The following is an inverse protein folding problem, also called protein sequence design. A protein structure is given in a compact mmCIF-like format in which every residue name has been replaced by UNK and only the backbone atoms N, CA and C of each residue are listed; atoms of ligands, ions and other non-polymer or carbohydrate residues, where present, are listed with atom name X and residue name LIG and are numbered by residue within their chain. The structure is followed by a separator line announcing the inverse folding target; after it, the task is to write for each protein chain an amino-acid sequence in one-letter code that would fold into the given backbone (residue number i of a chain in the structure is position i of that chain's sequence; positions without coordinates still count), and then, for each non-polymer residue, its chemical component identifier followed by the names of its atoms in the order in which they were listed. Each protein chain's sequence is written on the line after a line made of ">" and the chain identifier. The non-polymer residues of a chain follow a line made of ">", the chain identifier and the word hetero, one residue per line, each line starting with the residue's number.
data_IF_252993129024
#
_entry.id   IF_252993129024
#
_cell.length_a   1.000
_cell.length_b   1.000
_cell.length_c   1.000
_cell.angle_alpha   90.00
_cell.angle_beta   90.00
_cell.angle_gamma   90.00
#
_symmetry.space_group_name_H-M   'P 1'
#
loop_
_entity.id
_entity.type
_entity.pdbx_description
1 polymer ?
#
# COMPACT_ATOMS: atom_id res chain seq x y z
N UNK A 1 -25.78 15.37 -8.71
CA UNK A 1 -25.32 14.18 -7.87
C UNK A 1 -24.30 14.80 -6.73
N UNK A 2 -24.43 14.79 -5.62
CA UNK A 2 -23.47 15.29 -4.43
C UNK A 2 -22.87 13.79 -4.28
N UNK A 3 -21.53 13.66 -3.90
CA UNK A 3 -20.94 12.19 -4.38
C UNK A 3 -20.29 12.35 -3.01
N UNK A 4 -21.02 10.95 -2.15
CA UNK A 4 -20.79 10.46 -1.15
C UNK A 4 -19.27 9.62 -1.23
N UNK A 5 -18.61 9.13 -2.32
CA UNK A 5 -17.35 8.67 -2.40
C UNK A 5 -16.51 9.24 -1.46
N UNK A 6 -16.02 8.21 -0.86
CA UNK A 6 -14.92 8.09 -0.37
C UNK A 6 -13.51 7.82 -1.38
N UNK A 7 -12.60 8.81 -1.99
CA UNK A 7 -11.25 8.47 -2.88
C UNK A 7 -10.12 7.81 -2.04
N UNK A 8 -9.61 6.43 -2.27
CA UNK A 8 -8.75 6.09 -1.45
C UNK A 8 -7.69 5.37 -2.41
N UNK A 9 -6.42 6.02 -2.20
CA UNK A 9 -5.09 6.10 -2.99
C UNK A 9 -4.51 5.38 -2.03
N UNK A 10 -3.42 4.07 -2.82
CA UNK A 10 -2.53 3.46 -2.31
C UNK A 10 -1.05 3.49 -2.97
N UNK A 11 0.28 4.07 -2.98
CA UNK A 11 1.08 4.15 -3.66
C UNK A 11 2.67 4.35 -2.38
N UNK A 12 2.95 3.05 -3.40
CA UNK A 12 4.59 2.98 -2.81
C UNK A 12 5.31 3.73 -3.64
N UNK A 13 5.87 4.78 -3.13
CA UNK A 13 6.55 5.83 -4.01
C UNK A 13 7.95 5.98 -3.90
N UNK A 14 8.81 4.52 -3.68
CA UNK A 14 9.90 4.00 -3.64
C UNK A 14 11.22 5.33 -2.88
N UNK A 15 10.87 6.19 -1.91
CA UNK A 15 11.23 7.30 -0.91
C UNK A 15 11.43 8.32 -1.85
N UNK A 16 10.35 8.74 -2.80
CA UNK A 16 10.16 9.95 -3.74
C UNK A 16 11.52 10.05 -4.31
N UNK A 17 12.34 8.59 -4.89
CA UNK A 17 13.52 8.74 -5.59
C UNK A 17 14.49 9.41 -4.65
N UNK A 18 14.64 9.26 -3.83
CA UNK A 18 16.06 10.07 -2.92
C UNK A 18 16.91 9.77 -3.15
N UNK A 19 17.24 8.29 -3.83
CA UNK A 19 18.40 7.77 -4.36
C UNK A 19 18.87 7.70 -5.78
N UNK A 20 17.86 8.59 -6.26
CA UNK A 20 17.99 9.03 -7.24
C UNK A 20 17.79 7.68 -8.50
N UNK A 21 16.97 6.60 -8.41
CA UNK A 21 17.04 5.54 -9.31
C UNK A 21 16.37 6.02 -10.62
N UNK A 22 15.84 6.67 -10.57
CA UNK A 22 15.07 7.39 -11.53
C UNK A 22 15.81 8.50 -12.11
N UNK A 23 16.33 8.87 -13.46
CA UNK A 23 17.24 9.99 -13.87
C UNK A 23 16.40 10.92 -14.33
N UNK A 24 15.61 11.76 -12.91
CA UNK A 24 14.75 13.00 -13.15
C UNK A 24 14.74 13.32 -11.63
N UNK A 25 15.63 14.87 -11.07
CA UNK A 25 15.42 15.25 -10.00
C UNK A 25 14.12 15.66 -9.56
N UNK A 26 12.84 15.81 -10.64
CA UNK A 26 11.88 16.15 -10.34
C UNK A 26 10.34 15.32 -9.84
N UNK A 27 11.08 14.14 -9.65
CA UNK A 27 10.28 13.00 -9.52
C UNK A 27 9.45 13.56 -7.72
N UNK A 28 9.92 13.76 -7.05
CA UNK A 28 9.47 13.99 -5.67
C UNK A 28 8.21 14.97 -5.88
N UNK A 29 8.68 15.92 -6.71
CA UNK A 29 7.76 17.09 -6.97
C UNK A 29 6.73 16.90 -7.88
N UNK A 30 6.81 15.70 -8.66
CA UNK A 30 5.69 15.20 -9.96
C UNK A 30 5.10 14.35 -8.98
N UNK A 31 5.77 13.08 -7.82
CA UNK A 31 4.90 12.27 -7.13
C UNK A 31 3.82 13.76 -6.14
N UNK A 32 4.39 14.56 -5.50
CA UNK A 32 3.75 15.07 -4.38
C UNK A 32 2.30 16.09 -5.51
N UNK A 33 2.40 16.45 -7.09
CA UNK A 33 1.79 17.34 -7.83
C UNK A 33 0.43 16.09 -8.37
N UNK A 34 0.93 15.09 -8.48
CA UNK A 34 0.09 14.24 -8.70
C UNK A 34 -1.06 13.49 -8.11
N UNK A 35 -0.85 13.31 -6.49
CA UNK A 35 -1.18 12.93 -5.83
C UNK A 35 -2.53 14.55 -4.94
N UNK A 36 -1.56 15.14 -5.13
CA UNK A 36 -2.54 16.97 -5.16
C UNK A 36 -3.51 16.50 -5.93
N UNK A 37 -3.32 16.57 -7.44
CA UNK A 37 -4.03 16.96 -8.38
C UNK A 37 -4.56 15.89 -8.44
N UNK A 38 -5.18 14.26 -8.13
CA UNK A 38 -6.00 13.25 -7.68
C UNK A 38 -6.56 13.43 -6.67
N UNK A 39 -6.15 14.29 -5.52
CA UNK A 39 -6.71 14.90 -4.32
C UNK A 39 -7.84 13.92 -3.62
N UNK A 40 -7.38 12.29 -3.32
CA UNK A 40 -7.68 10.97 -2.88
C UNK A 40 -8.18 11.91 -1.18
N UNK A 41 -9.14 11.32 -0.20
CA UNK A 41 -9.57 11.66 0.62
C UNK A 41 -8.99 11.18 1.65
N UNK A 42 -8.17 9.98 1.39
CA UNK A 42 -7.08 9.08 2.00
C UNK A 42 -6.27 8.80 1.17
N UNK A 43 -4.92 8.50 1.80
CA UNK A 43 -3.54 8.19 1.12
C UNK A 43 -3.13 7.51 2.07
N UNK A 44 -2.63 5.50 1.65
CA UNK A 44 -1.87 5.31 2.38
C UNK A 44 -0.44 4.68 1.33
N UNK A 45 0.40 5.47 1.85
CA UNK A 45 1.88 5.53 1.35
C UNK A 45 2.90 4.52 1.67
N UNK A 46 3.11 3.74 1.35
CA UNK A 46 4.37 2.95 1.22
C UNK A 46 5.63 3.63 0.69
N UNK A 47 7.02 2.98 1.48
CA UNK A 47 8.35 3.68 1.00
C UNK A 47 8.48 5.16 1.29
N UNK A 48 7.64 5.91 2.16
CA UNK A 48 7.24 7.10 2.84
C UNK A 48 8.97 7.40 3.34
N UNK A 49 9.97 8.27 2.09
CA UNK A 49 10.78 9.30 3.04
C UNK A 49 10.08 10.56 3.67
N UNK A 50 10.59 10.78 4.91
CA UNK A 50 9.74 12.04 5.35
C UNK A 50 10.59 13.21 5.34
N UNK A 51 9.95 14.27 4.92
CA UNK A 51 10.19 15.65 4.46
C UNK A 51 9.31 16.80 4.61
N UNK A 52 9.96 17.80 5.61
CA UNK A 52 8.67 18.90 5.45
C UNK A 52 8.58 19.82 4.46
N UNK A 53 9.25 19.37 3.55
CA UNK A 53 9.47 20.20 2.66
C UNK A 53 8.09 19.95 1.79
N UNK A 54 7.34 18.42 1.35
CA UNK A 54 6.70 17.88 1.25
C UNK A 54 5.26 18.48 1.08
N UNK A 55 4.60 19.46 0.32
CA UNK A 55 3.02 19.84 0.43
C UNK A 55 1.83 18.46 0.37
N UNK A 56 1.76 18.06 1.07
CA UNK A 56 0.27 16.83 0.25
C UNK A 56 -0.74 17.66 1.34
N UNK A 57 -1.69 18.34 0.42
CA UNK A 57 -2.78 18.52 0.89
C UNK A 57 -4.19 17.95 2.16
N UNK A 58 -3.14 17.31 2.82
CA UNK A 58 -4.10 17.09 4.19
C UNK A 58 -3.90 17.56 5.27
N UNK A 59 -5.29 17.16 6.13
CA UNK A 59 -5.13 18.08 7.70
C UNK A 59 -4.79 17.27 8.79
N UNK A 60 -5.12 16.00 8.40
CA UNK A 60 -4.41 14.63 9.55
C UNK A 60 -3.30 13.86 8.68
N UNK A 61 -1.85 13.34 9.45
CA UNK A 61 -1.56 12.35 9.05
C UNK A 61 -0.95 11.35 10.30
N UNK A 62 -0.35 10.06 9.74
CA UNK A 62 0.49 9.70 10.56
C UNK A 62 1.19 8.80 9.78
N UNK A 63 2.88 8.74 10.56
CA UNK A 63 3.34 8.45 10.08
C UNK A 63 4.82 7.38 11.47
N UNK A 64 5.03 6.37 10.45
CA UNK A 64 5.42 5.44 11.15
C UNK A 64 7.13 5.08 10.19
N UNK A 65 8.02 5.17 11.32
CA UNK A 65 9.59 5.19 10.46
C UNK A 65 9.83 3.72 10.50
N UNK A 66 10.65 3.53 9.94
CA UNK A 66 11.13 1.90 10.00
C UNK A 66 12.07 1.61 11.01
N UNK A 67 12.68 2.34 11.49
CA UNK A 67 13.34 2.49 12.80
C UNK A 67 13.52 3.54 13.45
N UNK A 68 13.82 3.84 14.61
CA UNK A 68 14.23 4.92 14.92
C UNK A 68 15.20 6.00 14.56
N UNK A 69 16.50 5.39 13.69
CA UNK A 69 17.02 6.40 13.33
C UNK A 69 16.84 6.84 11.60
N UNK A 70 15.77 6.08 11.10
CA UNK A 70 15.36 6.44 9.60
C UNK A 70 13.94 7.16 9.59
N UNK A 71 14.48 8.07 8.47
CA UNK A 71 13.24 8.88 7.77
C UNK A 71 12.60 8.18 7.26
N UNK A 72 12.05 7.66 7.12
CA UNK A 72 11.61 6.06 5.68
C UNK A 72 10.64 5.48 6.65
N UNK A 73 9.68 5.38 5.87
CA UNK A 73 8.79 4.07 6.25
C UNK A 73 6.97 4.04 6.25
N UNK A 74 6.32 3.72 6.34
CA UNK A 74 4.72 4.17 6.22
C UNK A 74 4.36 5.05 6.84
N UNK A 75 3.20 5.46 6.02
CA UNK A 75 2.38 7.12 6.22
C UNK A 75 0.84 6.82 5.81
N UNK A 76 0.22 7.28 6.68
CA UNK A 76 -1.56 7.55 5.90
C UNK A 76 -1.64 8.85 6.21
N UNK A 77 -2.05 9.50 5.33
CA UNK A 77 -3.25 10.56 5.33
C UNK A 77 -4.23 10.58 5.34
N UNK A 78 -4.77 11.74 5.47
CA UNK A 78 -6.20 11.51 5.69
C UNK A 78 -7.26 13.20 5.88
N UNK A 79 -7.76 13.88 5.18
CA UNK A 79 -8.71 14.59 4.82
C UNK A 79 -9.72 14.67 6.31
N UNK A 80 -10.09 13.50 6.63
CA UNK A 80 -10.91 12.92 7.85
C UNK A 80 -10.15 12.92 8.70
N UNK A 81 -11.01 13.36 10.25
CA UNK A 81 -10.05 13.15 11.66
C UNK A 81 -9.35 11.97 11.94
N UNK A 82 -8.59 11.72 12.21
CA UNK A 82 -8.13 10.54 12.91
C UNK A 82 -8.08 10.46 14.18
N UNK A 83 -9.21 9.47 14.72
CA UNK A 83 -9.53 9.36 15.99
C UNK A 83 -8.55 8.33 16.84
N UNK A 84 -8.28 7.20 15.91
CA UNK A 84 -7.47 6.37 16.61
C UNK A 84 -6.37 5.94 15.77
N UNK A 85 -5.39 5.60 16.10
CA UNK A 85 -4.15 4.83 14.89
C UNK A 85 -2.94 4.07 15.82
N UNK A 86 -2.53 3.29 15.18
CA UNK A 86 -1.47 2.14 15.54
C UNK A 86 -0.80 1.30 14.61
N UNK A 87 0.27 0.39 14.77
CA UNK A 87 1.37 0.20 14.37
C UNK A 87 1.21 -1.34 14.64
N UNK A 88 1.66 -2.45 14.01
CA UNK A 88 1.66 -3.57 14.04
C UNK A 88 2.98 -3.80 14.67
N UNK A 89 4.03 -3.12 14.70
CA UNK A 89 5.46 -3.82 14.53
C UNK A 89 6.28 -5.26 14.20
N UNK A 90 5.56 -5.50 12.83
CA UNK A 90 6.28 -7.08 13.11
C UNK A 90 7.43 -7.03 13.41
N UNK A 91 7.37 -8.17 13.97
CA UNK A 91 9.09 -8.51 14.75
C UNK A 91 9.88 -8.55 13.59
N UNK A 92 11.05 -7.87 13.67
CA UNK A 92 12.61 -8.05 13.36
C UNK A 92 12.13 -8.34 11.71
N UNK A 93 11.32 -6.77 11.32
CA UNK A 93 11.13 -6.53 9.78
C UNK A 93 11.25 -5.25 10.11
N UNK A 94 11.47 -4.19 8.46
CA UNK A 94 11.69 -3.15 8.28
C UNK A 94 10.41 -2.94 7.49
N UNK A 95 9.42 -4.08 7.27
CA UNK A 95 8.19 -4.19 6.37
C UNK A 95 7.35 -3.70 7.49
N UNK A 96 6.34 -3.77 7.62
CA UNK A 96 4.98 -3.22 8.89
C UNK A 96 3.90 -3.49 8.01
N UNK A 97 2.69 -3.04 9.57
CA UNK A 97 0.97 -2.78 9.00
C UNK A 97 1.02 -1.96 9.81
N UNK A 98 0.27 -0.48 9.33
CA UNK A 98 -0.13 0.33 10.14
C UNK A 98 -1.89 1.05 10.03
N UNK A 99 -1.89 1.16 10.76
CA UNK A 99 -3.92 1.84 10.72
C UNK A 99 -4.05 3.17 11.20
N UNK A 100 -5.29 4.19 10.70
CA UNK A 100 -6.30 4.96 11.09
C UNK A 100 -7.80 4.31 11.22
N UNK A 101 -8.19 4.62 12.69
CA UNK A 101 -9.34 5.24 12.73
C UNK A 101 -9.61 6.56 12.29
N UNK A 102 -10.85 6.61 11.50
CA UNK A 102 -11.09 7.81 10.72
C UNK A 102 -12.57 8.01 11.06
N UNK A 103 -13.02 9.63 11.29
CA UNK A 103 -14.49 9.78 11.68
C UNK A 103 -14.98 10.72 10.47
N UNK A 104 -15.81 9.57 10.09
CA UNK A 104 -16.66 10.47 9.00
C UNK A 104 -18.69 10.78 9.00
N UNK A 105 -18.66 11.63 9.57
CA UNK A 105 -19.74 12.19 10.31
C UNK A 105 -20.06 11.32 11.16
N UNK A 106 -21.13 10.47 11.37
CA UNK A 106 -20.98 10.09 12.82
C UNK A 106 -20.56 8.36 13.16
N UNK A 107 -19.64 8.16 11.94
CA UNK A 107 -19.26 6.49 11.68
C UNK A 107 -18.05 6.75 11.92
N UNK A 108 -17.16 5.55 12.30
CA UNK A 108 -15.93 4.98 12.31
C UNK A 108 -15.50 4.31 11.41
N UNK A 109 -14.59 4.47 10.35
CA UNK A 109 -13.85 3.30 9.70
C UNK A 109 -12.11 3.04 9.62
N UNK A 110 -11.90 2.12 10.07
CA UNK A 110 -10.06 1.73 9.97
C UNK A 110 -9.79 1.41 8.24
N UNK A 111 -8.83 2.43 8.48
CA UNK A 111 -8.21 1.98 7.15
C UNK A 111 -6.43 1.72 7.59
N UNK A 112 -6.30 0.36 7.06
CA UNK A 112 -4.78 -0.83 6.83
C UNK A 112 -4.28 0.19 5.79
N UNK A 113 -2.58 0.08 6.17
CA UNK A 113 -1.74 0.61 5.29
C UNK A 113 -0.88 -0.77 5.43
N UNK A 114 -0.80 -1.64 4.33
CA UNK A 114 0.43 -2.93 4.59
C UNK A 114 1.36 -2.63 3.41
N UNK A 115 2.72 -3.01 4.00
CA UNK A 115 3.73 -3.15 2.95
C UNK A 115 4.67 -4.00 3.69
N UNK A 116 4.02 -5.54 3.16
CA UNK A 116 4.91 -6.78 3.30
C UNK A 116 5.84 -6.99 2.59
N UNK A 117 6.99 -8.23 3.66
CA UNK A 117 8.01 -8.41 3.00
C UNK A 117 8.37 -8.59 1.63
N UNK A 118 9.43 -7.73 1.01
CA UNK A 118 9.87 -7.91 -0.25
C UNK A 118 10.61 -9.43 -0.70
N UNK A 119 10.45 -10.26 -1.85
CA UNK A 119 10.92 -11.33 -2.36
C UNK A 119 12.40 -10.66 -2.78
N UNK A 120 12.40 -9.58 -2.94
CA UNK A 120 13.90 -8.68 -3.18
C UNK A 120 14.37 -9.70 -4.86
N UNK A 121 13.58 -10.22 -5.44
CA UNK A 121 14.20 -10.64 -7.02
C UNK A 121 14.59 -9.34 -8.03
N UNK A 122 15.35 -9.82 -8.69
CA UNK A 122 15.77 -8.98 -9.97
C UNK A 122 15.57 -9.50 -11.37
N UNK A 123 13.87 -9.70 -11.82
CA UNK A 123 14.33 -10.64 -12.91
C UNK A 123 14.58 -10.07 -13.91
N UNK A 124 15.44 -9.31 -14.46
CA UNK A 124 16.40 -8.72 -14.85
C UNK A 124 17.76 -8.92 -15.07
N UNK A 125 17.94 -10.14 -13.99
CA UNK A 125 19.67 -10.69 -13.57
C UNK A 125 19.38 -12.20 -13.32
N UNK A 126 20.52 -12.51 -13.98
CA UNK A 126 20.75 -14.33 -13.26
C UNK A 126 20.17 -14.34 -12.35
N UNK A 127 20.02 -15.52 -12.08
CA UNK A 127 19.65 -16.09 -10.78
C UNK A 127 18.31 -15.05 -9.85
N UNK A 128 17.88 -14.21 -10.90
CA UNK A 128 17.27 -12.83 -10.07
C UNK A 128 17.51 -12.04 -9.65
N UNK A 129 19.58 -12.01 -9.37
CA UNK A 129 19.83 -11.21 -8.56
C UNK A 129 21.21 -11.89 -7.34
N UNK A 130 20.51 -13.41 -7.23
CA UNK A 130 21.63 -13.94 -6.13
C UNK A 130 22.22 -14.52 -7.14
N UNK A 131 23.58 -15.24 -6.33
CA UNK A 131 24.80 -15.64 -6.56
C UNK A 131 24.50 -17.07 -7.77
N UNK A 132 23.48 -17.84 -6.67
CA UNK A 132 23.53 -19.18 -7.34
C UNK A 132 21.73 -19.65 -6.79
N UNK A 133 21.21 -20.63 -7.68
CA UNK A 133 20.02 -21.36 -7.47
C UNK A 133 19.42 -21.85 -6.08
N UNK A 134 20.80 -21.89 -5.41
CA UNK A 134 20.44 -22.62 -3.79
C UNK A 134 20.17 -21.44 -2.95
N UNK A 135 21.05 -20.09 -3.48
CA UNK A 135 20.75 -18.86 -2.62
C UNK A 135 18.96 -18.39 -3.04
N UNK A 136 19.09 -18.59 -3.98
CA UNK A 136 17.53 -17.92 -4.58
C UNK A 136 16.37 -18.86 -4.27
N UNK A 137 16.38 -19.96 -3.99
CA UNK A 137 15.38 -20.76 -3.17
C UNK A 137 15.36 -20.55 -1.68
N UNK A 138 16.41 -20.67 -1.18
CA UNK A 138 16.52 -19.77 0.68
C UNK A 138 16.23 -18.40 0.70
N UNK A 139 16.32 -17.73 -0.38
CA UNK A 139 15.90 -16.14 0.16
C UNK A 139 14.25 -16.41 -0.30
N UNK A 140 13.81 -16.89 -1.48
CA UNK A 140 12.37 -17.27 -1.57
C UNK A 140 11.54 -17.71 -0.15
N UNK A 141 12.25 -18.66 0.41
CA UNK A 141 11.77 -19.52 1.84
C UNK A 141 11.54 -18.31 2.54
N UNK A 142 12.29 -17.83 3.09
CA UNK A 142 12.95 -16.69 4.24
C UNK A 142 12.07 -15.80 3.98
N UNK A 143 11.47 -15.36 2.72
CA UNK A 143 10.73 -14.31 2.45
C UNK A 143 9.26 -14.83 2.41
N UNK A 144 9.00 -15.74 2.07
CA UNK A 144 7.52 -16.70 2.20
C UNK A 144 7.51 -16.56 3.68
N UNK A 145 8.29 -17.25 4.58
CA UNK A 145 8.02 -17.90 6.09
C UNK A 145 7.70 -15.64 6.76
N UNK A 146 8.35 -15.10 6.14
CA UNK A 146 8.07 -13.58 7.00
C UNK A 146 6.93 -13.64 6.74
N UNK A 147 6.62 -13.37 5.01
CA UNK A 147 5.01 -12.94 5.00
C UNK A 147 4.38 -13.54 5.23
N UNK A 148 4.57 -14.98 5.82
CA UNK A 148 3.33 -15.66 6.63
C UNK A 148 2.86 -15.54 7.89
N UNK A 149 3.83 -15.28 8.46
CA UNK A 149 4.06 -14.77 10.09
C UNK A 149 3.35 -13.17 9.75
N UNK A 150 3.40 -12.31 9.20
CA UNK A 150 3.25 -10.76 8.96
C UNK A 150 1.78 -10.57 8.22
N UNK A 151 1.06 -11.88 7.92
CA UNK A 151 -0.09 -12.17 7.69
C UNK A 151 -0.80 -12.47 8.46
N UNK A 152 -0.24 -13.39 9.18
CA UNK A 152 -1.32 -13.95 10.55
C UNK A 152 -0.95 -12.91 11.22
N UNK A 153 -0.06 -12.25 12.00
CA UNK A 153 -0.13 -11.10 12.97
C UNK A 153 -1.24 -9.92 12.59
N UNK A 154 -1.44 -9.41 11.29
CA UNK A 154 -2.42 -9.00 10.78
C UNK A 154 -3.56 -9.52 10.90
N UNK A 155 -3.78 -10.60 10.35
CA UNK A 155 -5.24 -10.88 10.26
C UNK A 155 -5.63 -11.21 12.28
N UNK A 156 -4.61 -11.49 12.93
CA UNK A 156 -5.42 -11.44 14.50
C UNK A 156 -5.28 -9.82 14.65
N UNK A 157 -4.80 -9.33 14.67
CA UNK A 157 -4.99 -7.92 14.64
C UNK A 157 -6.55 -7.44 13.67
N UNK A 158 -6.79 -7.62 12.69
CA UNK A 158 -8.15 -7.41 12.08
C UNK A 158 -9.19 -7.91 12.50
N UNK A 159 -9.22 -9.19 13.15
CA UNK A 159 -10.34 -9.88 13.86
C UNK A 159 -11.04 -9.15 14.72
N UNK A 160 -9.74 -8.17 15.58
CA UNK A 160 -10.59 -7.53 16.46
C UNK A 160 -11.28 -6.12 16.05
N UNK A 161 -11.44 -6.25 15.26
CA UNK A 161 -12.18 -4.70 14.31
C UNK A 161 -13.25 -5.73 13.73
N UNK A 162 -14.67 -4.72 14.41
CA UNK A 162 -15.77 -5.29 13.27
C UNK A 162 -16.67 -4.19 12.64
N UNK A 163 -15.91 -2.33 12.83
CA UNK A 163 -17.01 -1.55 12.01
C UNK A 163 -16.56 -1.95 10.42
N UNK A 164 -16.53 -1.02 9.57
CA UNK A 164 -16.33 -0.62 8.12
C UNK A 164 -14.26 -0.27 8.30
N UNK A 165 -14.29 -1.45 7.10
CA UNK A 165 -12.82 -1.38 6.88
C UNK A 165 -12.11 -1.27 5.14
N UNK A 166 -10.81 -0.55 5.52
CA UNK A 166 -10.20 -0.91 4.10
C UNK A 166 -8.84 -1.31 4.43
N UNK A 167 -8.75 -2.14 3.78
CA UNK A 167 -7.37 -2.90 3.58
C UNK A 167 -6.53 -2.23 2.24
N UNK A 168 -5.40 -1.68 2.36
CA UNK A 168 -4.78 -1.62 1.04
C UNK A 168 -2.89 -1.50 1.28
N UNK A 169 -2.25 -1.49 -0.21
CA UNK A 169 -0.87 -1.52 0.42
C UNK A 169 -0.42 -2.78 -0.19
N UNK A 170 1.28 -2.31 -0.20
CA UNK A 170 1.78 -3.39 -0.81
C UNK A 170 2.12 -4.38 -0.61
N UNK A 171 1.69 -5.89 -0.82
CA UNK A 171 1.74 -7.43 -0.66
C UNK A 171 3.13 -8.04 -0.87
N UNK A 172 3.69 -7.20 -1.70
CA UNK A 172 5.01 -7.49 -2.39
C UNK A 172 4.80 -9.42 -2.94
N UNK A 173 2.53 -9.32 -3.18
CA UNK A 173 3.15 -10.50 -4.00
C UNK A 173 1.72 -10.79 -4.50
N UNK A 174 1.51 -11.44 -6.04
CA UNK A 174 0.54 -11.44 -6.42
C UNK A 174 -1.13 -11.82 -6.30
N UNK A 175 -2.14 -11.75 -6.46
CA UNK A 175 -3.69 -11.99 -6.45
C UNK A 175 -3.51 -13.69 -6.83
N UNK A 176 -2.38 -14.40 -7.07
CA UNK A 176 -3.21 -15.93 -6.94
C UNK A 176 -1.95 -16.69 -5.96
N UNK A 177 -1.67 -15.57 -4.64
CA UNK A 177 -0.63 -16.29 -3.95
C UNK A 177 -1.33 -16.16 -2.52
N UNK A 178 -0.93 -16.89 -1.64
CA UNK A 178 -1.37 -17.58 -0.23
C UNK A 178 -1.66 -16.40 0.61
N UNK A 179 -0.99 -15.53 0.37
CA UNK A 179 -0.62 -14.15 1.08
C UNK A 179 -1.85 -13.37 1.04
N UNK A 180 -2.38 -13.21 -0.60
CA UNK A 180 -3.00 -12.56 -0.58
C UNK A 180 -5.03 -13.36 -0.56
N UNK A 181 -4.48 -14.28 -0.72
CA UNK A 181 -6.03 -15.56 -0.58
C UNK A 181 -6.39 -15.45 0.89
N UNK A 182 -5.59 -15.47 1.73
CA UNK A 182 -5.85 -15.16 3.08
C UNK A 182 -6.45 -13.58 3.24
N UNK A 183 -5.90 -12.92 3.37
CA UNK A 183 -6.01 -11.29 3.39
C UNK A 183 -7.34 -10.90 2.85
N UNK A 184 -7.16 -11.77 1.48
CA UNK A 184 -8.61 -11.20 0.69
C UNK A 184 -10.25 -11.93 1.01
N UNK A 185 -9.98 -13.03 2.34
CA UNK A 185 -11.22 -13.79 2.10
C UNK A 185 -12.02 -12.87 2.74
N UNK A 186 -13.32 -13.36 2.93
CA UNK A 186 -14.75 -12.18 3.50
C UNK A 186 -14.07 -10.32 2.64
N UNK A 187 -13.36 -10.34 2.17
CA UNK A 187 -13.81 -9.15 1.31
C UNK A 187 -13.86 -8.85 0.19
N UNK A 188 -14.11 -7.61 -0.42
CA UNK A 188 -14.03 -7.29 -1.92
C UNK A 188 -12.92 -6.68 -2.47
N UNK A 189 -12.18 -6.77 -3.42
CA UNK A 189 -11.29 -6.30 -3.97
C UNK A 189 -11.24 -5.19 -4.93
N UNK A 190 -11.50 -4.31 -5.04
CA UNK A 190 -11.80 -3.31 -5.74
C UNK A 190 -11.67 -3.44 -7.23
N UNK A 191 -10.13 -3.96 -7.47
CA UNK A 191 -9.64 -4.09 -8.67
C UNK A 191 -10.59 -5.35 -9.49
N UNK A 192 -10.89 -5.85 -8.48
CA UNK A 192 -12.05 -7.44 -9.01
C UNK A 192 -13.47 -6.27 -9.45
N UNK A 193 -13.59 -5.95 -8.77
CA UNK A 193 -15.52 -5.02 -8.91
C UNK A 193 -15.22 -4.20 -9.55
N UNK A 194 -14.57 -3.64 -9.60
CA UNK A 194 -14.79 -2.06 -10.59
C UNK A 194 -13.31 -1.47 -11.48
N UNK A 195 -12.81 -2.84 -11.88
CA UNK A 195 -11.57 -2.44 -12.35
C UNK A 195 -11.36 -2.89 -13.66
N UNK A 196 -9.96 -2.49 -14.55
CA UNK A 196 -9.78 -2.77 -16.23
C UNK A 196 -8.84 -3.40 -16.47
N UNK A 197 -8.90 -4.29 -17.53
CA UNK A 197 -7.34 -4.88 -18.12
C UNK A 197 -6.56 -5.67 -17.13
N UNK A 198 -5.26 -5.95 -16.60
CA UNK A 198 -4.32 -6.80 -15.91
C UNK A 198 -4.06 -6.33 -14.62
N UNK A 199 -4.33 -4.83 -14.13
CA UNK A 199 -4.18 -4.48 -12.91
C UNK A 199 -2.68 -4.26 -12.45
N UNK A 200 -1.89 -4.18 -13.28
CA UNK A 200 -0.53 -3.79 -13.48
C UNK A 200 -0.24 -2.99 -12.24
N UNK A 201 0.31 -2.79 -11.34
CA UNK A 201 0.69 -2.31 -9.84
C UNK A 201 2.35 -2.08 -10.56
N UNK A 202 3.05 -2.93 -10.61
CA UNK A 202 4.99 -3.24 -10.70
C UNK A 202 4.71 -2.56 -11.89
N UNK A 203 6.04 -1.94 -11.89
CA UNK A 203 6.83 -1.45 -13.28
C UNK A 203 7.46 -2.63 -13.85
N UNK A 204 6.65 -3.88 -13.99
CA UNK A 204 7.92 -4.59 -15.01
C UNK A 204 7.30 -5.18 -16.11
N UNK A 205 8.26 -5.98 -17.11
CA UNK A 205 7.26 -6.48 -18.31
C UNK A 205 6.50 -7.49 -18.40
N UNK A 206 6.09 -8.40 -17.22
CA UNK A 206 5.23 -8.87 -16.97
C UNK A 206 3.45 -7.85 -16.24
N UNK A 207 2.49 -8.06 -16.63
CA UNK A 207 1.70 -7.02 -16.24
C UNK A 207 1.37 -7.66 -14.81
N UNK A 208 2.27 -7.58 -13.24
CA UNK A 208 2.33 -7.74 -12.21
C UNK A 208 1.64 -7.12 -11.54
N UNK A 209 0.35 -7.41 -10.74
CA UNK A 209 -0.61 -6.43 -9.72
C UNK A 209 -0.40 -7.26 -8.12
N UNK A 210 0.06 -6.65 -7.65
CA UNK A 210 1.30 -6.66 -5.91
C UNK A 210 0.63 -5.54 -5.02
N UNK A 211 0.31 -4.29 -5.45
CA UNK A 211 -0.48 -3.40 -4.67
C UNK A 211 -2.12 -3.81 -4.88
N UNK A 212 -2.54 -3.71 -3.65
CA UNK A 212 -4.00 -4.09 -3.39
C UNK A 212 -5.20 -2.77 -2.65
N UNK A 213 -6.13 -2.62 -3.10
CA UNK A 213 -7.28 -2.21 -1.87
C UNK A 213 -8.48 -2.89 -1.77
N UNK A 214 -8.57 -3.57 -0.82
CA UNK A 214 -9.88 -4.64 -0.57
C UNK A 214 -10.86 -3.85 0.44
N UNK A 215 -12.06 -4.25 0.98
CA UNK A 215 -12.73 -3.56 1.82
C UNK A 215 -13.82 -4.42 2.27
N UNK A 216 -14.57 -4.38 3.23
CA UNK A 216 -15.57 -4.89 3.65
C UNK A 216 -16.76 -5.01 2.62
N UNK A 217 -17.46 -6.40 2.63
CA UNK A 217 -18.48 -7.09 1.97
C UNK A 217 -19.39 -6.16 1.78
N UNK A 218 -19.96 -5.02 2.80
CA UNK A 218 -20.67 -4.46 2.50
C UNK A 218 -20.75 -2.84 2.04
N UNK A 219 -19.31 -2.50 1.34
CA UNK A 219 -18.64 -1.59 0.79
C UNK A 219 -19.16 -1.55 -1.02
N UNK A 220 -20.06 -0.86 -1.25
CA UNK A 220 -20.00 -0.22 -2.58
C UNK A 220 -18.86 0.34 -3.22
N UNK A 221 -18.19 -0.59 -4.76
CA UNK A 221 -17.15 -0.04 -5.39
C UNK A 221 -17.39 0.70 -6.49
N UNK A 222 -17.83 2.11 -6.75
CA UNK A 222 -17.88 2.20 -7.48
C UNK A 222 -16.99 2.69 -9.01
N UNK A 223 -15.82 3.01 -8.49
CA UNK A 223 -14.89 2.92 -9.60
C UNK A 223 -13.33 2.61 -9.16
N UNK A 224 -12.23 1.87 -10.12
CA UNK A 224 -10.94 1.42 -9.63
C UNK A 224 -10.17 1.84 -10.59
N UNK A 225 -9.14 2.67 -10.35
CA UNK A 225 -7.92 2.90 -11.90
C UNK A 225 -6.61 2.98 -11.16
N UNK A 226 -5.97 2.05 -11.95
CA UNK A 226 -4.12 1.94 -11.89
C UNK A 226 -3.76 3.42 -12.25
N UNK A 227 -2.93 4.23 -12.24
CA UNK A 227 -2.56 5.40 -13.25
C UNK A 227 -1.40 4.92 -13.58
N UNK A 228 -0.66 4.75 -15.13
CA UNK A 228 0.55 4.77 -15.58
C UNK A 228 1.36 6.01 -15.40
N UNK A 229 1.69 5.58 -14.19
CA UNK A 229 2.83 6.64 -14.00
C UNK A 229 3.91 6.71 -13.59
N UNK A 230 5.44 6.47 -14.15
CA UNK A 230 6.09 6.08 -14.14
C UNK A 230 7.04 6.68 -13.22
N UNK A 231 6.65 7.37 -11.85
CA UNK A 231 7.65 8.05 -10.99
C UNK A 231 8.27 7.30 -9.89
N UNK A 232 7.60 5.82 -9.57
CA UNK A 232 8.13 4.87 -8.71
C UNK A 232 8.29 3.32 -9.77
N UNK A 233 8.74 2.65 -9.47
CA UNK A 233 8.39 1.20 -9.83
C UNK A 233 7.27 0.38 -9.69
N UNK A 234 6.50 1.08 -8.63
CA UNK A 234 4.70 1.06 -8.53
C UNK A 234 4.17 1.81 -9.44
N UNK A 235 2.76 1.58 -9.93
CA UNK A 235 2.02 2.39 -10.20
C UNK A 235 0.72 2.50 -9.19
N UNK A 236 0.47 3.94 -9.02
CA UNK A 236 -0.81 4.35 -8.15
C UNK A 236 -1.66 4.01 -8.40
N UNK A 237 -2.31 3.12 -7.13
CA UNK A 237 -3.59 2.64 -7.40
C UNK A 237 -4.98 3.27 -6.50
N UNK A 238 -6.10 3.82 -7.31
CA UNK A 238 -7.26 4.19 -6.45
C UNK A 238 -8.41 4.11 -6.48
N UNK A 239 -9.35 4.14 -5.81
CA UNK A 239 -10.71 3.42 -5.65
C UNK A 239 -11.59 4.42 -5.12
N UNK A 240 -13.06 4.80 -5.69
CA UNK A 240 -13.95 5.21 -5.26
C UNK A 240 -15.30 4.43 -4.58
N UNK A 241 -15.10 4.64 -3.39
CA UNK A 241 -15.82 3.73 -2.58
C UNK A 241 -17.27 4.38 -1.66
N UNK A 242 -18.45 3.89 -1.40
CA UNK A 242 -19.04 4.02 -0.39
C UNK A 242 -19.89 3.20 0.57
N UNK A 243 -20.63 3.62 1.32
CA UNK A 243 -21.47 2.76 2.33
C UNK A 243 -22.55 3.09 2.56
#
# INVERSE_FOLDING_TARGET
>A
MLNDDIKVMSYNVRMFNFYKWIKDDAIDQKIVSFINEKSPDILAIQEYHHSDKRKLDFRYSYFVPKSKHKNFGLAIFSKFPIINKGSLNFKESANNAIFIDILRGKDTIRVYNLHLQSLKINPAKENFGEENSEKLIKRLENGFQKQATQTEQFLAHEKQWKGKEVVCGDFNNTAYSWVYKKISTHKKDAFSEAGSGLGKSFNYFFPMRIDFILTDTSTEINRFQTFNKKYSDHYPIMTRINW
#
